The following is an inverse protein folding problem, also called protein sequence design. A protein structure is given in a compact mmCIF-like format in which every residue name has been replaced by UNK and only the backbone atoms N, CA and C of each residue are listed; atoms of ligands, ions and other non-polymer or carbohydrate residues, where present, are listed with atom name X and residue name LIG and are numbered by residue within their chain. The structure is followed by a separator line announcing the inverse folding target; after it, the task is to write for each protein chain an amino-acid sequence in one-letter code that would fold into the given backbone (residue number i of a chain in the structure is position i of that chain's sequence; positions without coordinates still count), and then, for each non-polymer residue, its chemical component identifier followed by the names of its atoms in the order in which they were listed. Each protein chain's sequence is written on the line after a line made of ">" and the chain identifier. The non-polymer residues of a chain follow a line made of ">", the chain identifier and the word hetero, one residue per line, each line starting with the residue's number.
data_IF_607708417484
#
_entry.id   IF_607708417484
#
_cell.length_a   1.000
_cell.length_b   1.000
_cell.length_c   1.000
_cell.angle_alpha   90.00
_cell.angle_beta   90.00
_cell.angle_gamma   90.00
#
_symmetry.space_group_name_H-M   'P 1'
#
loop_
_entity.id
_entity.type
_entity.pdbx_description
1 polymer ?
#
# COMPACT_ATOMS: atom_id res chain seq x y z
N UNK A 1 -8.94 -6.75 -9.60
CA UNK A 1 -9.28 -6.51 -8.38
C UNK A 1 -9.16 -8.51 -7.62
N UNK A 2 -8.82 -8.73 -6.21
CA UNK A 2 -7.90 -9.68 -6.02
C UNK A 2 -6.44 -9.40 -4.91
N UNK A 3 -5.97 -8.75 -5.43
CA UNK A 3 -4.56 -8.61 -4.97
C UNK A 3 -4.44 -8.14 -3.76
N UNK A 4 -3.58 -9.05 -2.73
CA UNK A 4 -3.52 -8.79 -1.69
C UNK A 4 -2.23 -7.70 -1.45
N UNK A 5 -2.39 -6.52 -0.96
CA UNK A 5 -1.60 -5.58 -0.97
C UNK A 5 -0.73 -5.20 0.40
N UNK A 6 0.43 -4.24 0.75
CA UNK A 6 0.77 -4.02 1.72
C UNK A 6 0.34 -2.61 2.32
N UNK A 7 -0.63 -1.87 3.30
CA UNK A 7 -0.65 -0.96 3.71
C UNK A 7 -0.35 -0.19 4.88
N UNK A 8 -0.21 1.38 4.93
CA UNK A 8 -0.25 2.05 6.08
C UNK A 8 -0.92 2.42 6.73
N UNK A 9 -2.06 1.98 7.57
CA UNK A 9 -2.99 2.78 8.46
C UNK A 9 -3.19 3.39 9.48
N UNK A 10 -1.66 4.07 10.05
CA UNK A 10 -2.21 4.87 11.29
C UNK A 10 -1.14 6.44 10.77
N UNK A 11 -1.47 6.73 9.51
CA UNK A 11 -1.36 7.87 8.85
C UNK A 11 -2.39 9.07 9.28
N UNK A 12 -2.25 10.45 9.33
CA UNK A 12 -3.30 10.91 9.35
C UNK A 12 -3.94 11.36 7.83
N UNK A 13 -5.39 10.95 8.03
CA UNK A 13 -6.17 10.96 6.42
C UNK A 13 -5.99 12.06 5.86
N UNK A 14 -5.79 11.67 4.62
CA UNK A 14 -5.08 12.66 3.53
C UNK A 14 -6.04 12.93 2.35
N UNK A 15 -6.60 14.48 1.96
CA UNK A 15 -7.84 15.16 0.88
C UNK A 15 -6.73 14.79 -0.15
N UNK A 16 -7.13 14.37 -1.10
CA UNK A 16 -6.56 14.45 -2.40
C UNK A 16 -8.17 14.51 -3.50
N UNK A 17 -7.72 15.60 -4.40
CA UNK A 17 -8.71 15.86 -5.33
C UNK A 17 -10.21 15.72 -5.22
N UNK A 18 -10.65 16.25 -3.90
CA UNK A 18 -11.99 15.79 -3.17
C UNK A 18 -12.00 14.73 -2.61
N UNK A 19 -11.47 13.40 -2.61
CA UNK A 19 -11.11 12.16 -1.83
C UNK A 19 -10.58 11.74 -1.03
N UNK A 20 -11.09 11.21 0.01
CA UNK A 20 -10.00 10.85 1.33
C UNK A 20 -9.32 9.88 1.87
N UNK A 21 -8.25 9.57 1.41
CA UNK A 21 -7.48 8.69 1.90
C UNK A 21 -7.28 8.06 3.22
N UNK A 22 -7.77 7.03 3.46
CA UNK A 22 -8.12 6.35 4.62
C UNK A 22 -6.33 5.86 5.14
N UNK A 23 -5.71 5.13 4.45
CA UNK A 23 -4.36 4.61 4.03
C UNK A 23 -3.49 4.90 2.91
N UNK A 24 -2.29 4.47 3.29
CA UNK A 24 -0.98 4.82 2.18
C UNK A 24 -0.52 2.97 1.48
N UNK A 25 -0.78 2.67 0.51
CA UNK A 25 -0.10 1.48 -0.47
C UNK A 25 0.96 1.62 -0.54
N UNK A 26 2.40 0.52 -0.17
CA UNK A 26 3.44 0.50 0.01
C UNK A 26 3.82 0.46 -1.43
N UNK A 27 5.03 0.43 -1.99
CA UNK A 27 5.56 0.27 -3.08
C UNK A 27 7.26 0.11 -3.43
N UNK A 28 7.59 -0.82 -3.78
CA UNK A 28 8.87 -0.45 -4.16
C UNK A 28 8.77 0.90 -5.35
N UNK A 29 9.57 0.91 -5.51
CA UNK A 29 10.05 2.05 -6.78
C UNK A 29 11.86 1.94 -7.57
N UNK A 30 12.39 2.12 -8.37
CA UNK A 30 13.32 2.54 -8.67
C UNK A 30 13.79 4.06 -8.43
N UNK A 31 15.24 4.27 -7.97
CA UNK A 31 16.30 5.43 -7.74
C UNK A 31 15.46 6.38 -9.01
N UNK A 32 15.44 5.83 -10.23
CA UNK A 32 14.91 7.00 -11.35
C UNK A 32 13.46 7.02 -11.55
N UNK A 33 12.72 6.09 -10.69
CA UNK A 33 11.01 6.25 -11.08
C UNK A 33 10.36 5.67 -12.02
N UNK A 34 11.45 5.13 -12.89
CA UNK A 34 10.90 4.45 -13.84
C UNK A 34 10.08 3.34 -13.89
N UNK A 35 9.97 2.41 -12.76
CA UNK A 35 8.96 1.28 -12.15
C UNK A 35 8.93 1.51 -10.72
N UNK A 36 7.37 1.28 -10.40
CA UNK A 36 6.80 1.19 -9.13
C UNK A 36 6.35 -0.30 -9.14
N UNK A 37 6.40 -1.09 -8.03
CA UNK A 37 6.30 -2.54 -7.83
C UNK A 37 5.51 -2.77 -6.46
N UNK A 38 4.03 -3.26 -6.34
CA UNK A 38 2.83 -2.75 -4.91
C UNK A 38 3.81 -3.67 -4.25
N UNK A 39 4.09 -3.80 -3.13
CA UNK A 39 4.77 -4.92 -2.35
C UNK A 39 3.51 -5.97 -2.01
N UNK A 40 3.39 -6.99 -2.17
CA UNK A 40 2.37 -8.61 -1.82
C UNK A 40 3.47 -9.12 -0.52
N UNK A 41 3.20 -9.72 0.10
CA UNK A 41 3.33 -10.92 1.22
C UNK A 41 3.69 -12.07 -0.02
N UNK A 42 5.19 -13.20 0.10
CA UNK A 42 4.93 -13.88 -0.76
C UNK A 42 4.05 -14.85 -0.71
N UNK A 43 3.31 -15.57 0.91
CA UNK A 43 2.36 -16.25 0.90
C UNK A 43 1.30 -15.83 1.10
N UNK A 44 0.03 -16.42 1.10
CA UNK A 44 -1.04 -15.99 1.27
C UNK A 44 -1.32 -15.75 2.37
N UNK A 45 -2.26 -14.52 2.88
CA UNK A 45 -2.03 -13.90 4.42
C UNK A 45 -3.30 -13.52 3.96
N UNK A 46 -4.16 -13.82 5.49
CA UNK A 46 -5.44 -13.32 5.53
C UNK A 46 -5.42 -11.85 5.82
N UNK A 47 -6.31 -11.12 5.20
CA UNK A 47 -6.19 -9.64 5.49
C UNK A 47 -6.47 -9.30 6.92
N UNK A 48 -6.00 -7.78 6.98
CA UNK A 48 -5.57 -7.32 8.03
C UNK A 48 -4.27 -8.20 9.19
N UNK A 49 -3.71 -8.82 8.98
CA UNK A 49 -2.41 -9.06 9.49
C UNK A 49 -1.40 -7.76 9.28
N UNK A 50 -0.72 -7.93 10.87
CA UNK A 50 0.14 -6.52 10.90
C UNK A 50 1.26 -7.03 10.55
N UNK A 51 1.78 -6.37 9.55
CA UNK A 51 3.07 -6.00 9.08
C UNK A 51 4.47 -5.54 10.08
N UNK A 52 5.37 -6.03 10.24
CA UNK A 52 6.46 -5.83 11.37
C UNK A 52 7.32 -5.47 11.16
#
# INVERSE_FOLDING_TARGET
>A
MGKTVVVLCNLQKAKMRGETSECMLLCAETDDGSESVLLTPERMMPAGVRVV
#
